data_IF_467610924085
#
_entry.id   IF_467610924085
#
_cell.length_a   1.000
_cell.length_b   1.000
_cell.length_c   1.000
_cell.angle_alpha   90.00
_cell.angle_beta   90.00
_cell.angle_gamma   90.00
#
_symmetry.space_group_name_H-M   'P 1'
#
loop_
_entity.id
_entity.type
_entity.pdbx_description
1 polymer ?
#
# COMPACT_ATOMS: atom_id res chain seq x y z
N UNK A 1 -39.20 12.76 -19.47
CA UNK A 1 -38.35 12.52 -20.08
C UNK A 1 -37.59 10.93 -19.24
N UNK A 2 -37.37 10.11 -19.43
CA UNK A 2 -36.93 9.15 -18.57
C UNK A 2 -35.47 8.62 -19.22
N UNK A 3 -34.63 9.08 -18.29
CA UNK A 3 -32.67 8.89 -18.34
C UNK A 3 -32.48 7.80 -18.15
N UNK A 4 -31.05 7.38 -18.39
CA UNK A 4 -31.03 6.60 -17.98
C UNK A 4 -30.33 6.49 -16.74
N UNK A 5 -30.52 7.57 -16.08
CA UNK A 5 -30.03 7.99 -14.51
C UNK A 5 -31.33 7.86 -13.59
N UNK A 6 -32.46 7.66 -14.35
CA UNK A 6 -33.68 6.89 -13.39
C UNK A 6 -33.90 5.50 -13.43
N UNK A 7 -32.93 4.68 -13.58
CA UNK A 7 -32.85 3.47 -13.22
C UNK A 7 -32.71 3.05 -12.23
N UNK A 8 -33.64 1.91 -11.49
CA UNK A 8 -33.37 0.77 -10.24
C UNK A 8 -31.70 0.81 -10.04
N UNK A 9 -30.91 0.44 -8.95
CA UNK A 9 -30.06 0.20 -8.84
C UNK A 9 -29.62 -1.21 -9.21
N UNK A 10 -30.45 -1.97 -9.09
CA UNK A 10 -30.75 -3.44 -9.23
C UNK A 10 -30.30 -3.64 -11.15
N UNK A 11 -30.91 -2.88 -11.60
CA UNK A 11 -30.98 -2.61 -12.99
C UNK A 11 -29.70 -2.24 -13.62
N UNK A 12 -29.38 -1.42 -12.96
CA UNK A 12 -27.67 -0.53 -13.59
C UNK A 12 -26.73 -1.77 -12.89
N UNK A 13 -27.14 -2.78 -11.87
CA UNK A 13 -26.53 -3.84 -11.66
C UNK A 13 -25.61 -4.75 -12.60
N UNK A 14 -27.08 -4.94 -13.31
CA UNK A 14 -27.04 -5.69 -14.42
C UNK A 14 -26.54 -5.73 -15.56
N UNK A 15 -26.75 -4.18 -15.69
CA UNK A 15 -25.94 -3.43 -17.17
C UNK A 15 -24.61 -3.14 -17.06
N UNK A 16 -24.09 -2.84 -15.83
CA UNK A 16 -22.63 -3.26 -15.32
C UNK A 16 -22.03 -4.69 -15.92
N UNK A 17 -22.59 -5.90 -15.16
CA UNK A 17 -22.34 -6.66 -15.44
C UNK A 17 -22.25 -7.53 -16.84
N UNK A 18 -23.16 -7.12 -17.46
CA UNK A 18 -22.65 -7.08 -19.02
C UNK A 18 -21.94 -6.40 -20.13
N UNK A 19 -21.31 -5.20 -19.54
CA UNK A 19 -20.75 -4.31 -20.19
C UNK A 19 -19.13 -5.29 -20.12
N UNK A 20 -18.85 -5.00 -21.63
CA UNK A 20 -17.70 -5.51 -21.80
C UNK A 20 -16.61 -4.35 -20.84
N UNK A 21 -15.82 -4.83 -20.14
CA UNK A 21 -14.86 -4.16 -19.26
C UNK A 21 -13.69 -3.37 -20.26
N UNK A 22 -13.30 -3.67 -21.68
CA UNK A 22 -12.77 -2.55 -22.25
C UNK A 22 -13.89 -1.49 -22.61
N UNK A 23 -14.96 -1.30 -22.50
CA UNK A 23 -15.94 -0.55 -22.96
C UNK A 23 -16.41 0.54 -21.48
N UNK A 24 -15.88 -0.21 -20.22
CA UNK A 24 -16.07 0.81 -18.88
C UNK A 24 -15.23 1.89 -19.02
N UNK A 25 -14.13 2.07 -19.66
CA UNK A 25 -13.43 3.80 -19.90
C UNK A 25 -14.56 4.65 -20.51
N UNK A 26 -14.99 3.96 -21.64
CA UNK A 26 -16.13 4.81 -22.30
C UNK A 26 -17.33 5.10 -21.79
N UNK A 27 -17.71 4.25 -21.05
CA UNK A 27 -18.73 4.17 -20.52
C UNK A 27 -18.46 5.20 -19.06
N UNK A 28 -17.83 5.01 -17.99
CA UNK A 28 -17.12 6.23 -17.52
C UNK A 28 -17.05 8.09 -17.82
N UNK A 29 -16.37 8.05 -19.02
CA UNK A 29 -16.84 9.14 -19.62
C UNK A 29 -18.22 9.60 -19.97
N UNK A 30 -19.28 8.82 -19.87
CA UNK A 30 -20.39 9.53 -20.37
C UNK A 30 -21.52 10.29 -19.36
N UNK A 31 -21.31 10.10 -18.20
CA UNK A 31 -21.60 10.81 -16.69
C UNK A 31 -20.90 10.36 -15.68
N UNK A 32 -21.10 11.34 -14.45
CA UNK A 32 -20.70 11.09 -13.18
C UNK A 32 -21.40 10.07 -12.53
N UNK A 33 -22.62 9.59 -12.78
CA UNK A 33 -23.39 8.76 -12.50
C UNK A 33 -23.17 7.13 -12.63
N UNK A 34 -22.81 7.04 -13.92
CA UNK A 34 -21.91 6.00 -14.15
C UNK A 34 -20.43 5.35 -14.01
N UNK A 35 -19.93 6.51 -13.54
CA UNK A 35 -18.39 6.95 -12.97
C UNK A 35 -18.37 6.64 -11.60
N UNK A 36 -19.07 6.93 -10.88
CA UNK A 36 -19.56 6.79 -9.31
C UNK A 36 -19.79 5.08 -9.43
N UNK A 37 -20.53 4.71 -10.23
CA UNK A 37 -21.33 3.72 -9.88
C UNK A 37 -20.88 2.41 -10.38
N UNK A 38 -19.83 2.24 -11.40
CA UNK A 38 -19.04 1.77 -11.96
C UNK A 38 -17.86 1.47 -11.17
N UNK A 39 -17.67 2.22 -10.24
CA UNK A 39 -16.90 2.20 -9.12
C UNK A 39 -16.78 1.13 -8.09
N UNK A 40 -17.91 1.58 -7.54
CA UNK A 40 -18.59 0.96 -6.56
C UNK A 40 -19.05 -0.78 -6.74
N UNK A 41 -19.31 -1.08 -7.75
CA UNK A 41 -19.39 -2.32 -8.21
C UNK A 41 -18.98 -3.68 -8.48
N UNK A 42 -17.98 -3.53 -8.95
CA UNK A 42 -16.98 -4.62 -9.93
C UNK A 42 -16.19 -4.78 -8.31
N UNK A 43 -16.09 -4.54 -7.55
CA UNK A 43 -15.68 -4.98 -5.87
C UNK A 43 -17.24 -5.73 -5.40
N UNK A 44 -18.49 -5.91 -5.64
CA UNK A 44 -19.09 -6.64 -5.65
C UNK A 44 -20.54 -5.42 -4.36
N UNK A 45 -21.45 -5.63 -4.32
CA UNK A 45 -22.78 -4.09 -3.92
C UNK A 45 -22.25 -4.11 -2.31
N UNK A 46 -21.32 -4.70 -1.83
CA UNK A 46 -21.33 -4.04 -0.67
C UNK A 46 -20.17 -2.67 -0.17
N UNK A 47 -21.14 -1.51 -0.74
CA UNK A 47 -20.74 -0.35 -1.01
C UNK A 47 -20.34 0.08 0.44
N UNK A 48 -20.42 -0.88 1.74
CA UNK A 48 -20.59 -0.42 2.97
C UNK A 48 -19.56 -1.56 3.57
N UNK A 49 -18.74 -2.59 2.95
CA UNK A 49 -17.67 -3.09 3.32
C UNK A 49 -16.28 -2.35 2.66
N UNK A 50 -15.53 -2.60 3.09
CA UNK A 50 -14.23 -2.58 2.86
C UNK A 50 -13.95 -3.84 2.46
N UNK A 51 -13.28 -3.93 1.18
CA UNK A 51 -12.57 -4.82 0.46
C UNK A 51 -11.12 -4.53 0.72
N UNK A 52 -10.33 -5.84 1.07
CA UNK A 52 -8.94 -5.84 0.96
C UNK A 52 -8.34 -7.06 0.29
N UNK A 53 -7.14 -6.91 -0.41
CA UNK A 53 -6.23 -8.19 -0.72
C UNK A 53 -5.00 -8.22 0.19
N UNK A 54 -5.18 -9.63 1.20
CA UNK A 54 -4.60 -10.15 1.92
C UNK A 54 -3.50 -11.47 1.05
N UNK A 55 -1.65 -11.39 1.36
CA UNK A 55 -1.05 -12.26 1.37
C UNK A 55 -1.32 -13.30 2.69
N UNK A 56 -1.75 -14.63 2.64
CA UNK A 56 -1.96 -15.38 3.56
C UNK A 56 -1.07 -16.71 3.70
N UNK A 57 -0.62 -16.97 4.10
CA UNK A 57 0.54 -18.31 4.40
C UNK A 57 -0.37 -19.44 4.64
N UNK A 58 0.09 -20.55 4.05
CA UNK A 58 -0.84 -22.14 4.52
C UNK A 58 -0.10 -22.34 5.42
N UNK A 59 -0.67 -23.39 6.01
CA UNK A 59 0.00 -24.04 7.11
C UNK A 59 1.55 -24.72 6.60
N UNK A 60 2.09 -24.93 5.78
CA UNK A 60 3.03 -25.39 5.26
C UNK A 60 4.36 -24.08 5.06
N UNK A 61 4.20 -23.36 5.69
CA UNK A 61 4.95 -22.12 6.04
C UNK A 61 5.63 -21.23 4.60
N UNK A 62 5.45 -21.84 3.84
CA UNK A 62 5.94 -21.99 2.25
C UNK A 62 5.05 -21.55 0.79
N UNK A 63 3.75 -21.84 1.39
CA UNK A 63 2.61 -21.27 0.17
C UNK A 63 2.26 -20.34 -0.03
N UNK A 64 2.05 -19.01 -0.43
CA UNK A 64 1.13 -18.20 -0.35
C UNK A 64 -0.20 -17.78 -1.05
N UNK A 65 -0.89 -17.79 -0.40
CA UNK A 65 -2.83 -17.48 -0.91
C UNK A 65 -2.94 -16.12 -1.02
N UNK A 66 -3.43 -15.33 -2.28
CA UNK A 66 -4.28 -14.55 -2.24
C UNK A 66 -5.54 -14.21 -1.80
N UNK A 67 -5.88 -14.01 -0.93
CA UNK A 67 -7.11 -13.91 -0.18
C UNK A 67 -8.04 -12.29 -0.09
N UNK A 68 -9.14 -12.23 -1.11
CA UNK A 68 -9.93 -11.05 -0.50
C UNK A 68 -10.39 -11.68 0.52
N UNK A 69 -10.22 -9.88 1.35
CA UNK A 69 -10.60 -9.80 2.80
C UNK A 69 -11.88 -8.76 2.45
N UNK A 70 -13.40 -9.02 3.32
CA UNK A 70 -13.93 -8.42 3.67
C UNK A 70 -14.19 -7.64 4.83
N UNK A 71 -14.57 -6.41 5.36
CA UNK A 71 -14.96 -6.14 6.52
C UNK A 71 -16.26 -5.38 6.62
N UNK A 72 -16.81 -5.46 7.37
CA UNK A 72 -17.90 -5.29 7.90
C UNK A 72 -17.55 -4.05 8.97
N UNK A 73 -18.23 -3.06 9.07
CA UNK A 73 -17.91 -1.88 9.93
C UNK A 73 -19.21 -1.24 10.44
N UNK A 74 -20.24 -1.71 10.25
CA UNK A 74 -21.44 -1.77 10.28
C UNK A 74 -21.91 -2.19 11.76
N UNK A 75 -22.52 -1.66 13.04
CA UNK A 75 -22.99 -1.33 14.39
C UNK A 75 -21.81 -1.46 15.27
N UNK A 76 -20.49 -0.90 14.57
CA UNK A 76 -19.09 -0.95 15.72
C UNK A 76 -19.58 -0.51 17.06
N UNK A 77 -20.43 0.98 17.07
CA UNK A 77 -21.16 1.42 18.59
C UNK A 77 -22.05 0.88 18.97
N UNK A 78 -22.85 0.04 18.42
CA UNK A 78 -24.09 -0.80 18.68
C UNK A 78 -23.63 -1.73 20.03
N UNK A 79 -23.94 -1.78 21.76
CA UNK A 79 -23.59 -2.11 22.54
C UNK A 79 -24.20 -3.65 22.48
N UNK A 80 -25.85 -3.32 22.22
CA UNK A 80 -26.64 -4.91 22.28
C UNK A 80 -26.53 -5.88 21.66
N UNK A 81 -25.61 -5.77 20.60
CA UNK A 81 -24.96 -7.17 19.68
C UNK A 81 -23.63 -7.60 19.49
N UNK A 82 -23.40 -8.42 20.47
CA UNK A 82 -22.56 -8.98 20.98
C UNK A 82 -21.89 -9.88 20.02
N UNK A 83 -21.72 -10.04 18.87
CA UNK A 83 -20.84 -10.89 17.89
C UNK A 83 -20.96 -10.03 17.03
N UNK A 84 -20.94 -8.93 16.21
CA UNK A 84 -20.74 -7.36 15.61
C UNK A 84 -19.31 -7.21 14.64
N UNK A 85 -18.60 -7.21 15.67
CA UNK A 85 -17.07 -6.45 15.81
C UNK A 85 -16.69 -6.16 13.92
N UNK A 86 -15.94 -7.03 13.66
CA UNK A 86 -15.00 -7.22 12.73
C UNK A 86 -15.26 -8.36 12.17
N UNK A 87 -16.55 -8.33 11.43
CA UNK A 87 -16.70 -10.07 10.22
C UNK A 87 -15.23 -10.01 8.90
N UNK A 88 -14.57 -10.77 9.66
CA UNK A 88 -13.54 -11.29 8.40
C UNK A 88 -13.75 -12.11 7.45
N UNK A 89 -14.29 -11.83 6.69
CA UNK A 89 -14.74 -13.17 5.27
C UNK A 89 -13.57 -12.92 4.28
N UNK A 90 -12.69 -14.14 4.58
CA UNK A 90 -11.78 -14.68 3.93
C UNK A 90 -12.16 -15.25 2.66
N UNK A 91 -11.99 -14.65 1.14
CA UNK A 91 -11.98 -16.22 -0.44
C UNK A 91 -10.78 -16.34 -0.83
N UNK A 92 -9.88 -17.20 -1.58
CA UNK A 92 -8.80 -17.20 -1.99
C UNK A 92 -9.19 -16.57 -3.21
N UNK A 93 -8.19 -15.79 -4.10
CA UNK A 93 -8.46 -14.87 -5.34
C UNK A 93 -7.57 -16.16 -6.29
N UNK A 94 -8.71 -16.26 -7.49
CA UNK A 94 -8.08 -17.06 -8.39
C UNK A 94 -6.83 -16.39 -8.92
N UNK A 95 -5.60 -16.61 -8.65
CA UNK A 95 -4.24 -16.36 -9.38
C UNK A 95 -4.05 -17.58 -9.46
N UNK A 96 -3.43 -17.86 -10.77
CA UNK A 96 -3.31 -19.17 -11.87
C UNK A 96 -2.26 -20.20 -10.25
N UNK A 97 -2.69 -21.25 -9.79
CA UNK A 97 -2.20 -22.25 -9.33
C UNK A 97 -0.55 -22.45 -9.45
N UNK A 98 -0.08 -22.49 -8.27
CA UNK A 98 1.43 -22.73 -8.36
C UNK A 98 2.60 -21.21 -7.91
N UNK A 99 2.04 -20.04 -8.22
CA UNK A 99 2.70 -18.67 -8.06
C UNK A 99 2.43 -18.57 -7.02
N UNK A 100 4.08 -18.84 -5.72
CA UNK A 100 4.06 -17.96 -4.69
C UNK A 100 4.62 -16.70 -4.80
N UNK A 101 3.71 -16.08 -3.83
CA UNK A 101 4.26 -14.76 -4.05
C UNK A 101 4.85 -13.71 -2.61
N UNK A 102 5.51 -13.35 -2.31
CA UNK A 102 5.74 -12.96 -0.71
C UNK A 102 5.54 -11.56 -0.69
N UNK A 103 5.47 -10.18 -1.57
CA UNK A 103 5.08 -9.40 -1.85
C UNK A 103 4.04 -8.50 -2.82
N UNK A 104 3.00 -7.73 -2.19
CA UNK A 104 2.38 -7.13 -3.30
C UNK A 104 2.49 -5.73 -3.14
N UNK A 105 2.13 -5.30 -4.43
CA UNK A 105 2.18 -3.56 -4.13
C UNK A 105 1.00 -3.14 -5.35
N UNK A 106 0.30 -2.24 -5.31
CA UNK A 106 -0.73 -2.22 -6.60
C UNK A 106 -0.39 -0.40 -7.01
N UNK A 107 -1.18 -0.17 -8.11
CA UNK A 107 -0.75 1.20 -8.41
C UNK A 107 -2.38 1.54 -9.43
N UNK A 108 -3.82 2.06 -9.30
CA UNK A 108 -4.68 2.18 -10.54
C UNK A 108 -5.37 1.28 -11.00
N UNK A 109 -5.36 -0.11 -9.94
CA UNK A 109 -5.81 -1.23 -11.07
C UNK A 109 -4.86 -2.20 -10.83
N UNK A 110 -3.85 -1.84 -11.09
CA UNK A 110 -2.40 -2.60 -11.34
C UNK A 110 -1.91 -3.36 -10.31
N UNK A 111 -2.04 -4.28 -10.37
CA UNK A 111 -0.71 -4.99 -8.85
C UNK A 111 0.44 -5.55 -9.65
N UNK A 112 1.30 -4.97 -8.74
CA UNK A 112 2.57 -5.80 -8.94
C UNK A 112 2.71 -7.11 -8.09
N UNK A 113 3.40 -8.32 -8.07
CA UNK A 113 3.41 -9.13 -7.42
C UNK A 113 4.75 -9.83 -7.79
N UNK A 114 5.57 -9.65 -6.36
CA UNK A 114 6.45 -10.56 -6.33
C UNK A 114 6.95 -11.76 -5.85
N UNK A 115 7.38 -12.34 -6.91
CA UNK A 115 7.27 -14.16 -6.68
C UNK A 115 8.34 -14.75 -5.57
N UNK A 116 8.61 -15.78 -5.73
CA UNK A 116 9.90 -16.65 -5.23
C UNK A 116 10.82 -16.46 -5.77
N UNK A 117 10.68 -17.23 -6.95
CA UNK A 117 11.57 -17.17 -8.29
C UNK A 117 12.69 -16.53 -8.10
N UNK A 118 13.07 -14.83 -7.87
CA UNK A 118 13.46 -13.87 -8.01
C UNK A 118 14.04 -13.71 -9.33
N UNK A 119 13.76 -14.08 -10.71
CA UNK A 119 14.01 -14.16 -12.00
C UNK A 119 12.80 -13.50 -12.45
N UNK A 120 11.58 -13.40 -12.13
CA UNK A 120 10.78 -12.69 -12.43
C UNK A 120 9.51 -11.86 -11.61
N UNK A 121 8.96 -11.38 -12.08
CA UNK A 121 7.79 -10.40 -11.14
C UNK A 121 6.32 -10.59 -12.17
N UNK A 122 5.15 -10.31 -11.73
CA UNK A 122 4.25 -10.67 -12.13
C UNK A 122 3.26 -9.68 -11.88
N UNK A 123 3.20 -8.82 -12.93
CA UNK A 123 2.09 -7.65 -13.06
C UNK A 123 0.34 -8.61 -13.28
N UNK A 124 -0.40 -8.08 -12.56
CA UNK A 124 -1.91 -8.62 -12.55
C UNK A 124 -3.29 -7.65 -12.58
N UNK A 125 -3.69 -7.61 -13.95
CA UNK A 125 -4.74 -6.70 -13.53
C UNK A 125 -6.10 -7.56 -13.61
N UNK A 126 -6.72 -7.66 -12.18
CA UNK A 126 -8.11 -8.64 -11.80
C UNK A 126 -8.91 -8.29 -13.44
N UNK A 127 -9.33 -7.31 -13.16
CA UNK A 127 -10.19 -6.61 -13.85
C UNK A 127 -10.24 -7.39 -15.38
N UNK A 128 -9.66 -7.37 -15.83
CA UNK A 128 -9.09 -7.72 -17.27
C UNK A 128 -9.33 -9.04 -17.45
N UNK A 129 -8.65 -10.07 -15.85
CA UNK A 129 -8.37 -11.66 -15.66
C UNK A 129 -6.80 -11.52 -16.67
N UNK A 130 -5.96 -10.48 -16.92
CA UNK A 130 -4.68 -10.62 -17.65
C UNK A 130 -3.39 -10.56 -16.33
N UNK A 131 -2.57 -11.67 -16.98
CA UNK A 131 -1.43 -11.36 -16.26
C UNK A 131 0.23 -11.23 -17.44
N UNK A 132 0.86 -10.70 -16.87
CA UNK A 132 2.12 -10.80 -17.62
C UNK A 132 3.21 -10.56 -17.03
N UNK A 133 3.99 -11.74 -17.13
CA UNK A 133 5.33 -12.10 -16.89
C UNK A 133 6.36 -10.72 -16.94
N UNK A 134 7.16 -10.42 -15.96
CA UNK A 134 7.98 -9.51 -16.78
C UNK A 134 9.48 -10.39 -16.11
N UNK A 135 10.51 -10.35 -17.00
CA UNK A 135 11.97 -11.21 -16.65
C UNK A 135 12.32 -10.03 -15.95
N UNK A 136 13.16 -10.60 -15.01
CA UNK A 136 14.02 -9.70 -14.46
C UNK A 136 15.94 -10.01 -14.23
N UNK A 137 16.62 -9.86 -14.16
CA UNK A 137 18.05 -10.32 -13.69
C UNK A 137 18.14 -10.44 -12.04
N UNK A 138 18.41 -11.33 -12.08
CA UNK A 138 18.52 -12.04 -10.26
C UNK A 138 18.59 -10.79 -9.76
N UNK A 139 17.69 -11.27 -8.36
CA UNK A 139 17.75 -9.65 -7.63
C UNK A 139 17.63 -10.20 -6.32
N UNK A 140 18.15 -9.58 -5.39
CA UNK A 140 17.80 -10.26 -3.59
C UNK A 140 16.68 -9.65 -3.32
N UNK A 141 16.05 -10.75 -2.44
CA UNK A 141 14.75 -10.28 -1.58
C UNK A 141 15.09 -9.41 -0.39
N UNK A 142 16.33 -9.09 0.04
CA UNK A 142 16.48 -8.44 0.72
C UNK A 142 16.94 -7.11 0.77
N UNK A 143 17.21 -6.29 -0.50
CA UNK A 143 17.89 -5.31 -0.99
C UNK A 143 17.40 -5.09 -2.49
N UNK A 144 16.08 -5.38 -2.74
CA UNK A 144 15.39 -4.77 -3.78
C UNK A 144 13.90 -4.19 -3.73
N UNK A 145 13.77 -2.99 -3.89
CA UNK A 145 12.10 -2.71 -4.05
C UNK A 145 11.60 -2.56 -5.53
N UNK A 146 10.47 -3.18 -5.76
CA UNK A 146 9.73 -2.78 -6.82
C UNK A 146 8.77 -2.12 -6.59
N UNK A 147 8.70 -1.34 -7.46
CA UNK A 147 6.93 0.28 -6.84
C UNK A 147 6.72 0.41 -8.81
N UNK A 148 5.66 0.31 -8.60
CA UNK A 148 4.63 0.46 -9.92
C UNK A 148 3.62 1.85 -9.64
N UNK A 149 4.12 2.23 -11.30
CA UNK A 149 3.38 3.82 -11.35
C UNK A 149 3.12 4.39 -12.97
N UNK A 150 2.65 5.43 -13.06
CA UNK A 150 2.71 5.88 -14.60
C UNK A 150 2.84 7.35 -15.07
N UNK A 151 3.36 7.53 -15.86
CA UNK A 151 3.31 9.07 -16.16
C UNK A 151 1.87 9.61 -16.67
N UNK A 152 2.07 11.24 -17.22
CA UNK A 152 0.57 11.99 -17.33
C UNK A 152 0.07 11.12 -18.61
N UNK A 153 0.83 10.30 -19.20
CA UNK A 153 0.31 10.06 -20.01
C UNK A 153 -0.80 8.15 -20.08
N UNK A 154 -0.59 8.38 -18.91
CA UNK A 154 -1.53 6.80 -18.34
C UNK A 154 -0.20 5.69 -18.79
N UNK A 155 1.13 5.88 -19.18
CA UNK A 155 1.84 4.46 -19.74
C UNK A 155 2.29 4.51 -18.01
N UNK A 156 1.97 2.80 -17.59
CA UNK A 156 2.75 2.32 -16.46
C UNK A 156 4.03 2.11 -16.77
N UNK A 157 4.77 2.13 -15.38
CA UNK A 157 6.24 2.10 -15.65
C UNK A 157 6.40 1.01 -13.88
N UNK A 158 7.45 0.49 -14.30
CA UNK A 158 8.39 -0.30 -12.81
C UNK A 158 9.24 0.48 -12.51
N UNK A 159 8.97 1.15 -11.37
CA UNK A 159 10.91 1.02 -11.16
C UNK A 159 11.14 0.01 -9.70
N UNK A 160 12.70 -0.10 -10.41
CA UNK A 160 13.10 -1.13 -9.92
C UNK A 160 14.48 -0.38 -9.18
N UNK A 161 14.64 -0.36 -7.53
CA UNK A 161 15.78 -0.16 -6.70
C UNK A 161 16.49 -1.46 -6.47
N UNK A 162 17.59 -0.99 -6.42
CA UNK A 162 19.16 -2.06 -6.31
C UNK A 162 20.06 -1.81 -5.13
N UNK A 163 20.18 -2.36 -4.32
CA UNK A 163 21.57 -2.04 -3.61
C UNK A 163 22.61 -2.53 -4.80
N UNK A 164 23.53 -1.67 -4.64
CA UNK A 164 24.66 -1.31 -5.59
C UNK A 164 25.93 -1.14 -5.06
N UNK A 165 26.93 -1.61 -4.35
CA UNK A 165 28.05 -1.20 -3.96
C UNK A 165 28.76 -0.80 -5.16
N UNK A 166 29.29 -1.08 -6.06
CA UNK A 166 29.67 -0.05 -7.21
C UNK A 166 29.48 1.07 -7.04
N UNK A 167 28.25 1.89 -6.81
CA UNK A 167 27.79 2.89 -6.66
C UNK A 167 28.12 3.97 -5.70
N UNK A 168 28.46 5.35 -6.13
CA UNK A 168 28.44 5.76 -4.94
C UNK A 168 27.74 6.25 -4.26
N UNK A 169 26.17 6.23 -4.56
CA UNK A 169 24.68 6.10 -3.84
C UNK A 169 24.49 4.66 -2.81
N UNK A 170 25.27 3.47 -3.21
CA UNK A 170 25.48 2.67 -3.12
C UNK A 170 23.53 1.37 -3.73
N UNK A 171 23.06 2.26 -4.72
CA UNK A 171 21.94 2.48 -5.28
C UNK A 171 22.12 2.26 -6.49
N UNK A 172 21.21 1.69 -7.12
CA UNK A 172 21.21 1.32 -8.56
C UNK A 172 19.52 1.72 -8.68
N UNK A 173 19.18 2.59 -9.81
CA UNK A 173 17.50 2.41 -10.33
C UNK A 173 17.71 2.11 -11.54
N UNK A 174 16.63 0.97 -11.84
CA UNK A 174 16.18 0.55 -13.23
C UNK A 174 14.71 0.80 -13.37
N UNK A 175 14.57 1.69 -14.46
CA UNK A 175 13.14 1.61 -14.67
C UNK A 175 12.31 0.87 -16.24
N UNK A 176 11.51 -0.06 -15.98
CA UNK A 176 10.48 -0.82 -16.66
C UNK A 176 9.69 -0.15 -17.29
N UNK A 177 9.49 -0.03 -18.86
CA UNK A 177 8.71 0.73 -19.68
C UNK A 177 7.85 -0.18 -20.37
N UNK A 178 6.48 -0.11 -19.81
CA UNK A 178 5.13 -1.79 -20.79
C UNK A 178 5.39 -1.29 -22.29
N UNK A 179 5.70 -0.68 -22.66
CA UNK A 179 5.63 0.19 -24.18
C UNK A 179 6.95 -0.30 -25.00
N UNK A 180 7.83 -0.04 -24.15
CA UNK A 180 9.09 -0.80 -24.89
C UNK A 180 9.69 -2.47 -24.46
N UNK A 181 9.17 -2.35 -23.98
CA UNK A 181 9.35 -4.04 -22.88
C UNK A 181 10.50 -3.91 -22.47
N UNK A 182 11.75 -3.25 -22.44
CA UNK A 182 12.78 -2.97 -21.82
C UNK A 182 13.13 -2.35 -20.34
N UNK A 183 13.68 -2.85 -20.04
CA UNK A 183 14.71 -2.29 -18.07
C UNK A 183 15.95 -1.38 -18.61
N UNK A 184 15.64 -0.02 -18.20
CA UNK A 184 16.18 1.06 -18.34
C UNK A 184 17.04 1.31 -17.43
N UNK A 185 18.72 1.81 -16.85
CA UNK A 185 19.18 2.33 -16.18
C UNK A 185 18.97 3.76 -15.85
N UNK A 186 18.19 4.63 -15.11
CA UNK A 186 18.19 5.89 -14.70
C UNK A 186 19.26 6.06 -14.02
N UNK A 187 20.11 7.43 -14.20
CA UNK A 187 20.71 8.23 -13.45
C UNK A 187 19.98 9.13 -12.36
N UNK A 188 19.90 8.35 -11.67
CA UNK A 188 19.53 9.45 -10.84
C UNK A 188 20.23 9.15 -9.24
N UNK A 189 19.84 10.27 -8.22
CA UNK A 189 21.07 10.51 -7.36
C UNK A 189 20.07 10.83 -6.20
N UNK A 190 19.16 10.09 -5.51
CA UNK A 190 18.69 10.91 -4.30
C UNK A 190 19.48 10.68 -3.30
N UNK A 191 19.47 12.08 -2.59
CA UNK A 191 20.92 11.78 -1.51
C UNK A 191 20.18 11.10 0.05
N UNK A 192 20.31 9.56 -0.61
CA UNK A 192 19.46 9.00 0.64
C UNK A 192 21.07 8.41 0.99
N UNK A 193 21.37 7.98 2.21
CA UNK A 193 22.38 8.20 2.99
C UNK A 193 22.75 6.42 3.38
N UNK A 194 21.61 6.19 3.60
CA UNK A 194 21.76 4.70 4.11
C UNK A 194 20.52 3.99 3.49
N UNK A 195 20.17 2.48 2.67
CA UNK A 195 18.94 1.63 2.69
C UNK A 195 18.87 1.03 3.64
N UNK A 196 18.46 1.63 4.74
CA UNK A 196 17.87 1.16 5.97
C UNK A 196 15.87 0.75 5.49
N UNK A 197 15.86 -0.15 5.64
CA UNK A 197 14.39 -0.99 5.28
C UNK A 197 13.88 -0.57 4.60
N UNK A 198 13.31 -0.18 3.43
CA UNK A 198 12.53 0.18 2.63
C UNK A 198 10.91 -0.59 2.55
N UNK A 199 10.22 -0.93 3.93
CA UNK A 199 8.90 -1.62 4.43
C UNK A 199 7.98 -0.81 4.09
N UNK A 200 7.75 0.94 3.57
CA UNK A 200 6.67 1.24 3.49
C UNK A 200 6.63 2.27 2.11
N UNK A 201 6.11 1.86 1.68
CA UNK A 201 5.90 2.52 -0.20
C UNK A 201 4.66 2.58 -0.76
N UNK A 202 4.25 3.33 -1.68
CA UNK A 202 2.58 3.76 -1.40
C UNK A 202 2.20 4.64 -2.46
N UNK A 203 2.09 3.96 -3.82
CA UNK A 203 1.15 4.54 -5.05
C UNK A 203 0.61 4.90 -5.18
N UNK A 204 0.02 6.62 -5.59
CA UNK A 204 -0.60 7.19 -5.63
C UNK A 204 -0.56 8.29 -6.36
N UNK A 205 -1.75 8.24 -7.50
CA UNK A 205 -2.23 9.18 -8.83
C UNK A 205 -0.35 9.29 -8.97
N UNK A 206 -0.58 7.87 -9.77
CA UNK A 206 0.77 7.81 -10.53
C UNK A 206 2.06 7.64 -9.98
N UNK A 207 2.51 8.45 -8.87
CA UNK A 207 3.55 8.34 -8.31
C UNK A 207 4.05 7.55 -6.97
N UNK A 208 4.89 7.11 -6.46
CA UNK A 208 5.24 6.40 -5.69
C UNK A 208 5.99 7.50 -4.37
N UNK A 209 5.21 6.96 -3.29
CA UNK A 209 5.75 7.73 -2.13
C UNK A 209 6.45 6.95 -1.43
N UNK A 210 7.88 7.29 -0.65
CA UNK A 210 8.62 6.07 0.28
C UNK A 210 8.79 6.71 1.67
N UNK A 211 8.36 6.24 2.55
CA UNK A 211 9.13 6.70 3.48
C UNK A 211 10.99 6.08 4.25
N UNK A 212 11.70 7.74 4.32
CA UNK A 212 13.14 7.07 4.53
C UNK A 212 13.05 7.68 5.69
N UNK A 213 14.16 6.80 6.79
CA UNK A 213 14.78 7.21 7.97
C UNK A 213 16.38 7.29 7.61
N UNK A 214 16.92 8.49 7.23
CA UNK A 214 18.41 8.54 7.39
C UNK A 214 19.07 8.59 8.35
N UNK A 215 19.96 7.09 8.72
CA UNK A 215 21.08 6.96 9.54
C UNK A 215 22.21 7.70 9.11
N UNK A 216 23.00 8.54 9.97
CA UNK A 216 23.60 9.47 9.39
C UNK A 216 25.13 8.41 9.94
N UNK A 217 25.42 7.15 9.50
CA UNK A 217 26.48 6.43 9.69
C UNK A 217 26.85 6.19 8.63
N UNK A 218 28.72 6.70 8.53
CA UNK A 218 29.50 6.67 7.11
C UNK A 218 30.10 5.40 7.86
N UNK A 219 30.70 4.39 7.16
CA UNK A 219 31.38 3.43 7.21
C UNK A 219 32.34 3.56 8.35
N UNK A 220 31.96 3.44 9.70
CA UNK A 220 33.07 3.14 10.35
C UNK A 220 33.75 1.85 10.58
N UNK A 221 34.68 1.30 9.83
CA UNK A 221 34.90 -0.16 9.90
C UNK A 221 34.91 -0.88 11.59
N UNK A 222 33.62 -1.96 11.27
CA UNK A 222 33.77 -2.96 12.31
C UNK A 222 35.31 -3.29 13.04
N UNK A 223 35.33 -2.48 13.36
CA UNK A 223 36.97 -2.77 14.20
C UNK A 223 36.52 -2.82 15.55
N UNK A 224 36.53 -4.16 16.20
CA UNK A 224 36.32 -4.61 17.05
C UNK A 224 37.21 -4.15 18.51
N UNK A 225 36.76 -3.31 19.23
CA UNK A 225 37.52 -2.60 20.39
C UNK A 225 35.77 -2.20 21.37
N UNK A 226 35.40 -3.10 21.94
CA UNK A 226 34.91 -3.18 23.03
C UNK A 226 35.47 -2.57 24.02
N UNK A 227 35.52 -1.36 24.35
CA UNK A 227 35.44 -0.30 25.75
C UNK A 227 35.15 0.72 25.42
N UNK A 228 33.92 1.27 25.97
CA UNK A 228 33.89 2.81 26.79
C UNK A 228 32.78 3.20 26.72
N UNK A 229 31.64 3.15 27.68
CA UNK A 229 30.54 4.09 28.27
C UNK A 229 31.05 5.26 27.69
N UNK A 230 30.60 5.67 26.51
CA UNK A 230 30.81 6.97 26.39
C UNK A 230 29.01 7.31 25.91
N UNK A 231 28.32 7.94 26.64
CA UNK A 231 27.01 9.26 26.59
C UNK A 231 26.83 9.59 25.13
N UNK A 232 26.99 8.59 23.91
CA UNK A 232 27.07 8.96 22.91
C UNK A 232 25.36 9.93 22.54
N UNK A 233 25.45 11.08 22.26
CA UNK A 233 24.22 12.28 22.62
C UNK A 233 23.29 11.35 21.19
N UNK A 234 21.83 11.32 21.44
CA UNK A 234 20.80 10.48 20.17
C UNK A 234 21.17 11.43 19.24
N UNK A 235 21.34 10.40 17.91
CA UNK A 235 22.24 11.51 16.84
C UNK A 235 20.44 11.78 16.55
N UNK A 236 20.44 12.72 15.56
CA UNK A 236 19.07 13.33 15.07
C UNK A 236 18.76 12.59 13.60
N UNK A 237 17.63 11.56 14.12
CA UNK A 237 17.56 10.47 12.80
C UNK A 237 16.57 11.44 11.92
N UNK A 238 17.48 11.99 10.06
CA UNK A 238 16.40 12.28 9.34
C UNK A 238 15.42 11.66 8.73
N UNK A 239 14.57 12.07 8.99
CA UNK A 239 13.10 10.96 8.68
C UNK A 239 12.36 12.40 7.74
N UNK A 240 11.98 11.88 6.16
CA UNK A 240 11.32 12.62 5.41
C UNK A 240 10.56 11.42 4.49
N UNK A 241 9.47 12.11 3.53
CA UNK A 241 8.51 10.97 2.56
C UNK A 241 9.98 11.31 1.13
N UNK A 242 10.01 10.34 0.26
CA UNK A 242 10.31 10.71 -1.21
C UNK A 242 9.62 10.64 -2.09
N UNK A 243 9.26 11.49 -3.08
CA UNK A 243 8.24 11.12 -4.13
C UNK A 243 9.16 10.90 -5.35
N UNK A 244 8.93 9.84 -6.06
CA UNK A 244 9.55 9.40 -7.64
C UNK A 244 8.71 9.69 -8.14
N UNK A 245 8.64 10.25 -9.03
CA UNK A 245 7.51 10.97 -9.91
C UNK A 245 7.78 10.25 -11.49
N UNK A 246 7.23 9.65 -11.59
CA UNK A 246 7.31 8.68 -13.29
C UNK A 246 7.13 9.09 -14.30
N UNK A 247 6.17 10.85 -14.41
CA UNK A 247 6.34 11.54 -15.50
C UNK A 247 7.84 12.14 -15.93
N UNK A 248 8.57 12.49 -14.79
CA UNK A 248 9.96 13.27 -15.49
C UNK A 248 10.91 12.09 -15.22
N UNK A 249 10.36 10.88 -14.34
CA UNK A 249 11.49 9.72 -13.89
C UNK A 249 12.67 10.21 -12.69
N UNK A 250 12.23 11.14 -11.96
CA UNK A 250 13.40 11.64 -10.88
C UNK A 250 12.72 11.29 -9.32
N UNK A 251 13.75 12.14 -8.80
CA UNK A 251 12.90 12.21 -7.23
C UNK A 251 12.88 13.47 -6.82
N UNK A 252 11.78 13.95 -6.19
CA UNK A 252 11.27 14.92 -5.59
C UNK A 252 12.28 15.45 -4.43
N UNK A 253 11.98 16.43 -4.06
CA UNK A 253 12.64 17.13 -2.66
C UNK A 253 12.14 16.45 -1.73
N UNK A 254 12.81 16.44 -0.50
CA UNK A 254 12.31 15.60 1.00
C UNK A 254 11.20 16.42 1.43
N UNK A 255 10.10 15.37 1.24
CA UNK A 255 8.51 15.96 1.61
C UNK A 255 8.59 15.99 3.29
N UNK A 256 8.03 16.81 3.87
CA UNK A 256 8.01 17.03 5.33
C UNK A 256 6.68 15.94 6.10
N UNK A 257 7.03 15.74 7.14
CA UNK A 257 6.61 14.47 7.89
C UNK A 257 5.78 15.32 9.04
N UNK A 258 4.44 15.17 9.52
CA UNK A 258 3.71 15.52 10.65
C UNK A 258 4.13 15.54 12.00
N UNK A 259 5.48 15.14 12.18
CA UNK A 259 5.86 14.99 13.45
C UNK A 259 7.45 14.54 13.43
N UNK A 260 7.86 14.74 14.58
CA UNK A 260 9.51 14.52 14.52
C UNK A 260 9.49 13.35 15.10
N UNK A 261 10.75 12.43 14.44
CA UNK A 261 10.93 11.30 15.01
C UNK A 261 12.07 11.01 16.11
N UNK A 262 11.49 10.38 17.06
CA UNK A 262 12.45 9.11 18.28
C UNK A 262 13.19 7.94 17.52
N UNK A 263 13.71 7.47 18.78
CA UNK A 263 14.18 6.40 18.69
C UNK A 263 13.15 4.83 18.88
N UNK A 264 12.61 4.36 18.43
CA UNK A 264 11.82 3.19 18.51
C UNK A 264 10.33 3.53 17.92
N UNK A 265 10.18 3.89 16.77
CA UNK A 265 8.81 4.45 15.96
C UNK A 265 9.16 3.78 14.71
N UNK A 266 7.99 3.07 15.21
CA UNK A 266 7.03 2.55 13.87
C UNK A 266 6.38 3.87 12.75
N UNK A 267 6.18 3.74 11.54
CA UNK A 267 5.80 4.68 10.82
C UNK A 267 5.27 3.17 9.32
N UNK A 268 3.63 3.74 9.18
CA UNK A 268 3.38 2.82 8.32
C UNK A 268 2.71 3.57 7.45
N UNK A 269 2.37 3.85 5.66
CA UNK A 269 2.01 4.16 4.93
C UNK A 269 0.73 3.87 4.29
N UNK A 270 -0.24 4.30 3.95
CA UNK A 270 -1.45 3.94 3.29
C UNK A 270 -1.99 4.49 2.61
N UNK A 271 -2.90 4.37 1.67
CA UNK A 271 -3.67 5.51 0.82
C UNK A 271 -5.41 5.05 1.02
N UNK A 272 -6.08 6.37 0.94
CA UNK A 272 -7.54 6.36 1.36
C UNK A 272 -7.97 7.10 -0.23
N UNK A 273 -9.02 5.73 -1.50
CA UNK A 273 -9.51 6.39 -2.27
C UNK A 273 -8.35 6.66 -3.49
N UNK A 274 -7.75 6.23 -3.47
CA UNK A 274 -6.08 7.06 -4.26
C UNK A 274 -5.97 8.20 -4.65
N UNK A 275 -6.60 8.54 -3.60
CA UNK A 275 -6.52 10.78 -3.46
C UNK A 275 -5.77 10.94 -2.96
N UNK A 276 -5.35 10.48 -1.50
CA UNK A 276 -5.31 10.80 -0.21
C UNK A 276 -4.24 9.81 0.42
N UNK A 277 -2.75 10.01 0.87
CA UNK A 277 -2.25 9.75 1.53
C UNK A 277 -2.19 9.48 2.99
N UNK A 278 -2.17 7.77 3.24
CA UNK A 278 -2.53 8.21 5.00
C UNK A 278 -0.78 7.71 5.17
N UNK A 279 -0.65 8.24 6.77
CA UNK A 279 0.38 8.27 7.63
C UNK A 279 0.00 7.35 9.20
N UNK A 280 0.19 6.20 9.72
CA UNK A 280 0.04 5.66 10.64
C UNK A 280 1.87 6.09 11.53
N UNK A 281 1.49 7.05 12.69
CA UNK A 281 2.58 6.95 13.77
C UNK A 281 2.55 6.39 14.71
N UNK A 282 3.25 5.89 14.74
CA UNK A 282 3.40 4.56 16.35
C UNK A 282 4.51 4.94 17.04
N UNK A 283 4.55 5.79 17.85
CA UNK A 283 6.34 6.06 19.02
C UNK A 283 5.68 5.21 20.04
N UNK A 284 5.88 3.51 19.86
CA UNK A 284 5.35 2.75 21.49
C UNK A 284 6.48 2.91 22.26
N UNK A 285 7.33 3.06 22.11
CA UNK A 285 8.93 3.30 22.87
C UNK A 285 8.31 4.28 24.00
N UNK A 286 8.42 5.57 23.23
CA UNK A 286 8.52 7.02 23.51
C UNK A 286 7.00 7.76 24.25
N UNK A 287 6.62 7.25 23.34
CA UNK A 287 5.24 8.38 23.58
C UNK A 287 3.99 7.32 24.10
N UNK A 288 4.10 6.31 23.57
CA UNK A 288 2.82 5.40 23.80
C UNK A 288 1.44 6.02 22.88
N UNK A 289 1.65 6.50 21.54
CA UNK A 289 0.93 7.25 21.01
C UNK A 289 0.70 6.63 19.40
N UNK A 290 -0.53 6.43 19.72
CA UNK A 290 -0.53 5.99 17.92
C UNK A 290 -1.80 7.33 17.34
N UNK A 291 -0.75 7.57 16.52
CA UNK A 291 -1.27 8.79 15.70
C UNK A 291 -1.24 8.77 14.21
N UNK A 292 -2.68 9.00 13.49
CA UNK A 292 -2.79 8.73 12.17
C UNK A 292 -3.40 10.31 11.67
N UNK A 293 -2.64 10.29 10.33
CA UNK A 293 -2.66 11.61 9.37
C UNK A 293 -2.64 11.40 8.05
N UNK A 294 -3.68 12.69 7.42
CA UNK A 294 -3.78 12.21 6.22
C UNK A 294 -3.45 12.91 5.39
N UNK A 295 -3.38 13.31 4.11
CA UNK A 295 -2.85 14.04 3.53
C UNK A 295 -4.03 15.18 2.92
N UNK A 296 -4.21 16.49 3.15
CA UNK A 296 -4.70 17.11 2.44
C UNK A 296 -4.62 17.84 1.01
N UNK A 297 -2.90 17.93 0.68
CA UNK A 297 -2.54 18.35 -0.37
C UNK A 297 -1.33 17.32 -0.67
N UNK A 298 -0.99 16.68 -2.01
CA UNK A 298 -0.30 15.96 -1.48
C UNK A 298 0.41 16.09 -3.72
N UNK A 299 1.51 16.18 -4.00
CA UNK A 299 2.62 16.56 -5.23
C UNK A 299 3.66 16.19 -5.08
N UNK A 300 4.11 16.12 -6.22
CA UNK A 300 5.51 15.39 -6.17
C UNK A 300 6.63 15.95 -5.45
N UNK A 301 6.44 17.75 -5.05
CA UNK A 301 7.26 18.17 -4.40
C UNK A 301 6.63 19.20 -2.98
N UNK A 302 5.54 18.53 -2.71
CA UNK A 302 4.35 19.25 -1.51
C UNK A 302 3.63 18.14 -1.04
N UNK A 303 3.55 17.84 0.43
CA UNK A 303 2.74 17.60 1.51
C UNK A 303 1.75 18.56 2.19
N UNK A 304 1.06 18.58 2.65
CA UNK A 304 0.38 18.64 3.96
C UNK A 304 -0.81 17.94 4.29
N UNK A 305 -0.37 18.34 5.43
CA UNK A 305 -1.08 17.24 6.76
C UNK A 305 -2.45 17.59 7.35
N UNK A 306 -3.26 16.91 7.76
CA UNK A 306 -4.16 16.66 8.86
C UNK A 306 -4.41 15.29 9.69
N UNK A 307 -4.50 16.09 10.95
CA UNK A 307 -4.63 14.78 11.72
C UNK A 307 -6.04 14.34 11.85
N UNK A 308 -5.77 12.78 11.74
CA UNK A 308 -7.78 12.48 11.96
C UNK A 308 -7.52 11.52 12.88
N UNK A 309 -6.49 11.04 13.71
CA UNK A 309 -6.70 10.28 14.98
C UNK A 309 -5.68 10.43 15.88
N UNK A 310 -5.44 10.77 17.27
CA UNK A 310 -4.38 10.50 18.30
C UNK A 310 -5.36 9.55 19.06
N UNK A 311 -4.70 8.67 19.58
CA UNK A 311 -4.69 8.23 20.71
C UNK A 311 -3.72 7.61 21.91
N UNK A 312 -4.05 7.92 23.19
CA UNK A 312 -2.97 6.98 24.02
C UNK A 312 -3.25 5.69 24.02
N UNK A 313 -2.24 4.67 23.60
CA UNK A 313 -2.07 3.18 23.23
C UNK A 313 -2.35 2.78 25.18
N UNK A 314 -2.04 3.22 25.91
CA UNK A 314 -2.01 2.37 27.10
C UNK A 314 -3.37 2.78 27.67
N UNK A 315 -4.47 3.39 27.38
CA UNK A 315 -5.66 3.78 27.72
C UNK A 315 -6.79 2.68 26.99
N UNK A 316 -5.93 2.02 25.64
CA UNK A 316 -7.14 1.05 24.72
C UNK A 316 -6.87 -0.29 25.57
N UNK A 317 -7.80 -0.94 25.68
CA UNK A 317 -8.09 -2.10 26.44
C UNK A 317 -7.86 -3.15 25.39
N UNK A 318 -7.03 -4.35 25.97
CA UNK A 318 -6.47 -5.52 24.67
C UNK A 318 -5.41 -4.99 23.74
N UNK A 319 -4.68 -4.15 23.99
CA UNK A 319 -3.65 -3.25 22.57
C UNK A 319 -2.41 -3.39 23.71
N UNK A 320 -1.65 -4.20 22.37
CA UNK A 320 -0.14 -4.95 23.01
C UNK A 320 0.94 -3.60 23.53
N UNK A 321 1.61 -3.73 24.33
CA UNK A 321 2.27 -2.84 24.99
C UNK A 321 3.71 -2.63 23.20
N UNK A 322 3.88 -3.65 23.17
CA UNK A 322 4.74 -3.50 21.92
C UNK A 322 3.77 -3.82 20.32
N UNK A 323 3.28 -2.82 19.12
CA UNK A 323 2.62 -2.85 18.56
C UNK A 323 3.32 -2.70 17.02
N UNK A 324 3.78 -3.15 16.26
CA UNK A 324 4.41 -2.93 14.81
C UNK A 324 2.91 -2.99 14.29
N UNK A 325 2.73 -1.88 13.91
CA UNK A 325 1.05 -1.82 12.19
C UNK A 325 1.79 -2.55 11.25
N UNK A 326 1.30 -3.46 10.43
CA UNK A 326 1.93 -4.40 9.31
C UNK A 326 0.64 -2.94 8.20
N UNK A 327 -0.37 -2.67 8.57
CA UNK A 327 -0.96 -2.32 7.71
C UNK A 327 -2.02 -1.38 7.95
N UNK A 328 -2.67 -0.61 7.46
CA UNK A 328 -4.32 0.03 8.34
C UNK A 328 -5.29 0.87 7.05
N UNK A 329 -6.55 0.96 7.51
CA UNK A 329 -7.12 2.03 6.80
C UNK A 329 -8.04 2.35 7.67
N UNK A 330 -9.18 3.36 7.13
CA UNK A 330 -9.88 4.86 8.08
C UNK A 330 -10.75 4.43 7.25
N UNK A 331 -11.34 4.58 8.25
CA UNK A 331 -13.55 4.80 7.95
C UNK A 331 -13.73 6.66 8.52
N UNK A 332 -13.87 7.13 7.05
CA UNK A 332 -13.99 8.83 7.96
C UNK A 332 -15.71 9.44 8.17
N UNK A 333 -15.85 8.33 7.63
CA UNK A 333 -17.74 8.98 8.26
C UNK A 333 -17.55 8.50 9.37
N UNK A 334 -17.23 7.21 10.27
CA UNK A 334 -17.22 6.37 11.10
C UNK A 334 -16.59 6.86 12.35
N UNK A 335 -15.44 7.64 11.48
CA UNK A 335 -14.33 8.15 12.25
C UNK A 335 -13.57 7.38 13.18
N UNK A 336 -13.47 5.83 12.64
CA UNK A 336 -12.16 4.77 13.29
C UNK A 336 -11.08 4.51 12.20
N UNK A 337 -10.21 3.87 12.54
CA UNK A 337 -9.16 3.00 11.89
C UNK A 337 -8.82 2.07 12.52
N UNK A 338 -9.19 0.99 11.32
CA UNK A 338 -8.75 -0.59 11.86
C UNK A 338 -6.90 -0.70 11.67
N UNK A 339 -6.22 -0.92 12.48
CA UNK A 339 -4.85 -1.37 12.17
C UNK A 339 -4.70 -2.69 12.45
N UNK A 340 -3.54 -2.66 11.77
CA UNK A 340 -3.37 -4.65 11.77
C UNK A 340 -2.01 -4.79 11.97
N UNK A 341 -1.42 -5.82 12.81
CA UNK A 341 -0.31 -6.21 13.59
C UNK A 341 -0.70 -7.33 12.69
N UNK A 342 0.81 -8.79 12.73
CA UNK A 342 0.97 -9.98 12.39
C UNK A 342 -0.41 -10.77 12.09
N UNK A 343 -0.91 -10.90 13.73
CA UNK A 343 -2.15 -11.31 14.16
C UNK A 343 -3.27 -10.98 14.90
N UNK A 344 -3.50 -9.74 14.92
CA UNK A 344 -4.73 -8.90 15.41
C UNK A 344 -4.99 -7.46 14.63
N UNK A 345 -6.33 -7.88 14.28
CA UNK A 345 -6.99 -6.28 13.59
C UNK A 345 -7.46 -5.60 14.79
N UNK A 346 -6.87 -4.29 15.02
CA UNK A 346 -7.57 -3.26 16.37
C UNK A 346 -8.42 -2.48 15.53
N UNK A 347 -9.69 -2.42 15.76
CA UNK A 347 -10.24 -1.14 15.56
C UNK A 347 -10.26 -0.05 16.91
N UNK A 348 -9.83 1.18 16.13
CA UNK A 348 -9.74 2.45 17.33
C UNK A 348 -10.46 3.92 16.73
N UNK A 349 -11.37 4.12 17.58
CA UNK A 349 -11.95 5.54 17.52
C UNK A 349 -11.19 6.97 18.16
N UNK A 350 -11.77 7.94 17.69
CA UNK A 350 -11.43 8.94 18.83
C UNK A 350 -11.61 9.04 20.25
N UNK A 351 -12.90 8.20 20.47
CA UNK A 351 -13.22 8.32 21.99
C UNK A 351 -12.42 7.26 23.25
N UNK A 352 -11.40 6.89 22.65
CA UNK A 352 -10.81 5.58 23.30
C UNK A 352 -11.65 4.08 22.89
N UNK A 353 -12.24 4.01 22.01
CA UNK A 353 -13.12 3.20 21.49
C UNK A 353 -12.57 1.72 20.94
N UNK A 354 -11.91 1.01 21.44
CA UNK A 354 -10.92 -0.03 21.24
C UNK A 354 -11.61 -1.75 21.21
N UNK A 355 -11.51 -2.21 19.72
CA UNK A 355 -11.89 -3.76 19.74
C UNK A 355 -10.66 -4.28 19.10
N UNK A 356 -10.59 -5.71 19.44
CA UNK A 356 -9.74 -6.72 18.45
C UNK A 356 -10.34 -8.11 17.93
N UNK A 357 -9.39 -8.20 16.88
CA UNK A 357 -10.47 -9.25 16.58
C UNK A 357 -8.44 -10.49 16.22
N UNK A 358 -8.24 -11.47 16.24
CA UNK A 358 -7.32 -12.27 15.79
C UNK A 358 -7.86 -12.52 14.39
N UNK A 359 -6.85 -13.10 13.80
CA UNK A 359 -6.23 -13.69 12.58
C UNK A 359 -5.02 -14.21 12.10
N UNK A 360 -4.84 -14.54 10.76
CA UNK A 360 -2.92 -14.58 10.98
C UNK A 360 -2.98 -14.03 9.46
N UNK A 361 -1.95 -12.98 9.45
CA UNK A 361 -0.63 -12.02 8.63
C UNK A 361 0.23 -12.55 8.33
N UNK A 362 1.41 -12.62 6.77
CA UNK A 362 2.41 -13.20 6.99
C UNK A 362 2.89 -12.38 6.40
N UNK A 363 2.30 -11.21 5.50
CA UNK A 363 2.89 -10.39 4.81
C UNK A 363 3.18 -8.80 5.72
N UNK A 364 3.89 -8.30 4.99
CA UNK A 364 4.33 -6.90 5.65
C UNK A 364 3.08 -5.95 5.01
N UNK A 365 2.39 -6.50 4.04
CA UNK A 365 1.90 -5.87 3.57
C UNK A 365 -0.09 -6.23 3.26
N UNK A 366 -0.96 -5.34 3.72
CA UNK A 366 -2.11 -5.46 3.39
C UNK A 366 -2.56 -4.64 2.53
N UNK A 367 -3.17 -4.74 1.76
CA UNK A 367 -3.42 -3.81 0.36
C UNK A 367 -5.22 -3.59 0.63
N UNK A 368 -5.90 -2.11 0.68
CA UNK A 368 -7.08 -2.24 1.11
C UNK A 368 -7.79 -1.50 -0.25
N UNK A 369 -8.60 -2.25 -0.92
CA UNK A 369 -9.28 -1.87 -2.25
C UNK A 369 -10.47 -1.02 -1.74
N UNK A 370 -10.54 0.14 -1.31
CA UNK A 370 -11.53 0.97 -1.37
C UNK A 370 -12.76 0.59 -2.73
N UNK A 371 -13.65 0.56 -2.37
CA UNK A 371 -15.22 0.60 -2.84
C UNK A 371 -15.04 1.34 -4.28
N UNK A 372 -13.91 2.62 -4.61
CA UNK A 372 -13.58 3.42 -5.67
C UNK A 372 -11.93 2.85 -6.45
N UNK A 373 -12.17 1.65 -7.19
CA UNK A 373 -11.04 1.22 -7.85
C UNK A 373 -11.62 2.26 -9.26
N UNK A 374 -10.61 3.12 -9.49
CA UNK A 374 -10.64 3.87 -10.67
C UNK A 374 -10.01 2.92 -11.81
N UNK A 375 -9.84 1.53 -11.76
CA UNK A 375 -9.00 1.13 -12.75
C UNK A 375 -8.75 1.66 -13.97
N UNK A 376 -7.97 2.47 -14.58
CA UNK A 376 -8.22 2.81 -15.84
C UNK A 376 -7.81 1.20 -16.95
N UNK A 377 -8.62 0.91 -17.47
CA UNK A 377 -8.24 -0.72 -18.25
C UNK A 377 -7.04 -0.16 -19.05
N UNK A 378 -6.33 -0.56 -18.23
CA UNK A 378 -4.26 -0.68 -18.71
C UNK A 378 -4.61 -2.26 -19.82
N UNK A 379 -4.28 -2.99 -20.95
CA UNK A 379 -4.59 -3.54 -21.32
C UNK A 379 -3.21 -4.38 -21.28
N UNK A 380 -2.75 -5.25 -20.61
CA UNK A 380 -1.32 -6.23 -20.77
C UNK A 380 -0.98 -7.00 -22.04
N UNK A 381 -1.47 -6.27 -23.18
CA UNK A 381 -0.70 -6.55 -24.03
C UNK A 381 0.79 -7.73 -24.20
N UNK A 382 0.73 -8.66 -24.24
CA UNK A 382 2.04 -9.51 -24.48
C UNK A 382 1.41 -10.85 -24.46
N UNK A 383 1.58 -11.78 -25.50
CA UNK A 383 1.38 -12.91 -26.12
C UNK A 383 1.31 -13.88 -24.66
N UNK A 384 0.12 -13.97 -25.06
CA UNK A 384 -0.22 -15.70 -23.48
C UNK A 384 0.57 -16.69 -24.38
N UNK A 385 1.90 -17.31 -23.23
CA UNK A 385 2.61 -18.60 -24.12
C UNK A 385 1.01 -19.42 -24.01
N UNK A 386 1.05 -19.83 -24.98
CA UNK A 386 0.02 -21.25 -25.41
C UNK A 386 1.06 -22.17 -24.63
#
# INVERSE_FOLDING_TARGET
>A
MTTMSDLPETLEDEILSRIPITSLRSMRSTCKKWNTFSKTQIIGNGAKQSLGLMLRASRHYRDFHLCSMSFNLQGIRNEDDGDYVLKIDTKQVSIPEHIRIYKISHCDGLFLCLVEDKSSILVWNPYLAQTRWIKTKQYSRRFSAFVLGYDNNYNHKILKILEDHDCVSGLRYEIYRFNSILWEVLNVTPELYEWSNMHDVVSLKGNTYLFVKGNTYGWADEDEDEDEDEDKDPIETDVYLLCFDFTTESFGPRLPLPFSSDVGESVTLSSVREEQLLLLYNGWETSKMLEIWVSNKIEPNAVSWTKFLKVDTTQLTDFPDEFDAVSFFIDEEKKVAVVFNRYIAHIIGEDGYSKSRGFRLWSWSLLFLCSKFSAIAYQLTGRKRR
#
